data_IF_751109943958
#
_entry.id   IF_751109943958
#
_cell.length_a   1.000
_cell.length_b   1.000
_cell.length_c   1.000
_cell.angle_alpha   90.00
_cell.angle_beta   90.00
_cell.angle_gamma   90.00
#
_symmetry.space_group_name_H-M   'P 1'
#
loop_
_entity.id
_entity.type
_entity.pdbx_description
1 polymer ?
#
# COMPACT_ATOMS: atom_id res chain seq x y z
N UNK A 1 40.01 9.95 -14.54
CA UNK A 1 39.17 10.40 -13.66
C UNK A 1 37.84 9.59 -13.81
N UNK A 2 37.33 8.33 -13.03
CA UNK A 2 35.80 7.87 -13.46
C UNK A 2 35.23 8.81 -12.57
N UNK A 3 34.06 9.51 -12.98
CA UNK A 3 33.09 10.60 -12.31
C UNK A 3 32.24 9.68 -11.89
N UNK A 4 32.42 9.17 -10.23
CA UNK A 4 31.36 8.19 -9.93
C UNK A 4 29.99 9.07 -9.63
N UNK A 5 28.86 8.57 -10.52
CA UNK A 5 27.65 8.96 -10.29
C UNK A 5 27.32 9.42 -8.88
N UNK A 6 27.01 10.05 -8.00
CA UNK A 6 26.20 10.04 -6.95
C UNK A 6 24.77 9.06 -7.29
N UNK A 7 24.74 8.22 -5.81
CA UNK A 7 23.19 7.41 -5.95
C UNK A 7 22.12 8.45 -6.12
N UNK A 8 20.65 8.38 -6.24
CA UNK A 8 19.78 9.47 -5.91
C UNK A 8 19.65 9.34 -4.65
N UNK A 9 18.95 10.11 -3.83
CA UNK A 9 19.24 10.63 -2.54
C UNK A 9 17.66 9.88 -2.33
N UNK A 10 17.32 9.08 -1.03
CA UNK A 10 16.22 8.33 -0.63
C UNK A 10 14.78 9.35 -0.70
N UNK A 11 13.58 8.48 -0.93
CA UNK A 11 12.42 9.01 -1.14
C UNK A 11 11.77 9.91 0.44
N UNK A 12 11.13 10.88 0.63
CA UNK A 12 11.09 11.05 2.04
C UNK A 12 9.50 11.34 1.60
N UNK A 13 8.75 10.44 2.25
CA UNK A 13 7.71 10.05 2.92
C UNK A 13 6.59 10.12 3.89
N UNK A 14 5.93 11.44 4.48
CA UNK A 14 5.62 10.99 5.76
C UNK A 14 3.75 10.33 5.43
N UNK A 15 4.43 9.65 6.15
CA UNK A 15 2.56 8.57 6.64
C UNK A 15 1.79 9.59 7.49
N UNK A 16 0.30 10.05 6.48
CA UNK A 16 -0.32 10.67 6.79
C UNK A 16 -1.89 10.74 6.47
N UNK A 17 -2.79 11.09 7.45
CA UNK A 17 -4.08 10.70 7.37
C UNK A 17 -4.87 10.96 8.18
N UNK A 18 -5.90 11.57 8.18
CA UNK A 18 -6.98 11.89 9.91
C UNK A 18 -8.24 12.45 9.09
N UNK A 19 -9.08 12.37 10.48
CA UNK A 19 -10.69 13.25 10.05
C UNK A 19 -10.95 12.57 8.74
N UNK A 20 -11.09 13.49 7.87
CA UNK A 20 -11.91 13.20 6.43
C UNK A 20 -10.74 13.43 5.49
N UNK A 21 -11.90 13.23 4.10
CA UNK A 21 -10.86 13.01 2.82
C UNK A 21 -10.52 14.23 2.52
N UNK A 22 -10.95 15.40 2.84
CA UNK A 22 -11.07 16.90 2.52
C UNK A 22 -9.41 17.53 3.41
N UNK A 23 -9.62 16.93 5.17
CA UNK A 23 -8.70 17.53 5.54
C UNK A 23 -7.63 16.15 5.22
N UNK A 24 -7.48 15.49 5.51
CA UNK A 24 -6.23 14.73 4.53
C UNK A 24 -5.78 15.20 3.38
N UNK A 25 -6.18 15.45 2.55
CA UNK A 25 -6.37 16.18 0.89
C UNK A 25 -5.50 17.87 1.18
N UNK A 26 -5.84 18.38 2.49
CA UNK A 26 -5.77 19.97 2.41
C UNK A 26 -3.79 19.67 3.13
N UNK A 27 -3.86 18.62 4.12
CA UNK A 27 -2.51 18.19 4.74
C UNK A 27 -1.53 17.71 3.60
N UNK A 28 -1.76 16.86 2.78
CA UNK A 28 -1.19 16.12 1.89
C UNK A 28 -0.58 17.26 0.66
N UNK A 29 -1.48 18.51 0.56
CA UNK A 29 -0.85 19.59 -0.28
C UNK A 29 0.08 20.66 0.17
N UNK A 30 -0.27 20.78 1.63
CA UNK A 30 0.70 21.39 2.25
C UNK A 30 1.99 20.93 2.55
N UNK A 31 2.42 19.57 2.65
CA UNK A 31 3.45 18.60 2.66
C UNK A 31 3.90 18.79 1.25
N UNK A 32 3.14 18.73 0.10
CA UNK A 32 4.00 18.83 -0.85
C UNK A 32 4.79 19.86 -1.26
N UNK A 33 3.75 21.58 -1.17
CA UNK A 33 4.34 22.34 -1.27
C UNK A 33 5.84 22.62 -0.06
N UNK A 34 6.09 22.22 0.65
CA UNK A 34 7.34 21.65 1.37
C UNK A 34 8.28 20.54 0.99
N UNK A 35 8.05 20.24 0.50
CA UNK A 35 9.34 19.82 -0.14
C UNK A 35 9.10 17.91 -0.09
N UNK A 36 8.14 17.25 0.30
CA UNK A 36 7.42 15.99 0.67
C UNK A 36 7.61 15.36 -0.92
N UNK A 37 8.38 14.29 -1.26
CA UNK A 37 8.31 14.15 -3.00
C UNK A 37 7.66 12.77 -3.07
N UNK A 38 6.65 12.03 -1.71
CA UNK A 38 6.03 11.16 -2.53
C UNK A 38 4.72 10.96 -1.17
N UNK A 39 3.64 10.28 -1.46
CA UNK A 39 2.74 10.39 -0.66
C UNK A 39 2.22 9.15 0.30
N UNK A 40 2.24 8.87 1.65
CA UNK A 40 2.00 7.69 1.98
C UNK A 40 0.57 7.76 2.69
N UNK A 41 -0.17 7.09 2.87
CA UNK A 41 -1.57 7.38 3.33
C UNK A 41 -2.09 6.46 4.30
N UNK A 42 -2.49 7.08 5.84
CA UNK A 42 -3.44 6.04 6.83
C UNK A 42 -4.31 6.19 6.21
N UNK A 43 -4.63 5.18 6.65
CA UNK A 43 -6.46 4.73 6.52
C UNK A 43 -7.16 4.60 8.18
N UNK A 44 -8.37 4.83 8.42
CA UNK A 44 -8.88 4.87 9.53
C UNK A 44 -9.20 3.10 9.47
N UNK A 45 -9.39 2.83 11.02
CA UNK A 45 -9.77 1.31 11.53
C UNK A 45 -10.95 0.42 10.70
N UNK A 46 -12.15 1.42 10.40
CA UNK A 46 -13.15 0.55 9.56
C UNK A 46 -13.09 0.34 8.12
N UNK A 47 -12.01 1.74 7.38
CA UNK A 47 -11.52 1.35 6.10
C UNK A 47 -10.86 -0.71 5.84
N UNK A 48 -9.79 0.01 7.12
CA UNK A 48 -9.11 -1.12 7.08
C UNK A 48 -9.38 -2.77 7.71
N UNK A 49 -10.41 -2.55 8.03
CA UNK A 49 -11.20 -3.89 8.42
C UNK A 49 -12.83 -4.35 7.22
N UNK A 50 -12.52 -3.17 6.30
CA UNK A 50 -14.11 -3.27 5.59
C UNK A 50 -15.01 -3.03 5.53
N UNK A 51 -14.94 -2.05 6.74
CA UNK A 51 -16.71 -1.44 7.12
C UNK A 51 -17.18 0.36 6.53
N UNK A 52 -18.16 0.25 5.76
CA UNK A 52 -18.34 1.67 5.58
C UNK A 52 -18.59 2.20 6.77
N UNK A 53 -18.62 3.66 7.05
CA UNK A 53 -18.33 4.36 7.73
C UNK A 53 -19.57 4.61 8.77
N UNK A 54 -21.10 4.21 8.26
CA UNK A 54 -22.51 4.33 8.78
C UNK A 54 -22.51 2.27 9.43
N UNK A 55 -21.37 1.80 9.38
CA UNK A 55 -21.60 0.51 9.91
C UNK A 55 -21.82 0.57 11.33
N UNK A 56 -22.63 -0.08 12.08
CA UNK A 56 -22.58 -0.22 13.33
C UNK A 56 -21.31 -0.89 14.07
N UNK A 57 -20.38 -1.08 13.79
CA UNK A 57 -18.69 -1.69 14.31
C UNK A 57 -17.96 -0.52 13.99
N UNK A 58 -17.95 0.32 12.86
CA UNK A 58 -17.36 1.73 12.66
C UNK A 58 -18.05 2.85 13.77
N UNK A 59 -18.81 2.31 14.37
CA UNK A 59 -18.81 3.56 15.17
C UNK A 59 -17.89 4.52 16.95
N UNK A 60 -17.16 5.30 16.60
CA UNK A 60 -15.97 6.34 17.11
C UNK A 60 -15.00 5.63 16.62
N UNK A 61 -14.79 5.09 15.47
CA UNK A 61 -12.95 4.75 14.84
C UNK A 61 -13.03 5.36 13.43
N UNK A 62 -14.49 5.61 13.42
CA UNK A 62 -14.69 6.29 11.70
C UNK A 62 -13.34 7.97 11.96
N UNK A 63 -12.30 8.02 10.93
CA UNK A 63 -11.48 9.15 11.00
C UNK A 63 -10.67 9.33 12.07
N UNK A 64 -10.69 8.19 13.06
CA UNK A 64 -9.46 8.82 14.11
C UNK A 64 -7.96 8.35 14.05
N UNK A 65 -7.53 7.96 13.36
CA UNK A 65 -6.17 6.54 13.11
C UNK A 65 -6.04 7.11 11.71
N UNK A 66 -6.67 7.94 11.11
CA UNK A 66 -6.39 7.72 9.22
C UNK A 66 -7.67 7.84 8.81
N UNK A 67 -7.70 8.48 7.28
CA UNK A 67 -8.94 8.93 6.59
C UNK A 67 -10.00 7.80 6.48
N UNK A 68 -11.46 7.76 6.38
CA UNK A 68 -12.30 7.23 5.80
C UNK A 68 -12.35 7.23 4.69
N UNK A 69 -12.54 5.76 3.69
CA UNK A 69 -12.34 5.90 2.63
C UNK A 69 -13.87 4.83 2.55
N UNK A 70 -15.04 5.31 2.12
CA UNK A 70 -16.19 4.28 1.81
C UNK A 70 -16.55 3.90 0.43
N UNK A 71 -16.42 4.97 -0.20
CA UNK A 71 -16.39 4.82 -2.12
C UNK A 71 -15.50 5.63 -2.93
N UNK A 72 -15.48 5.49 -4.56
CA UNK A 72 -14.91 6.47 -4.78
C UNK A 72 -15.06 7.84 -4.42
N UNK A 73 -15.73 8.61 -4.30
CA UNK A 73 -16.38 9.71 -3.48
C UNK A 73 -15.51 10.46 -2.97
N UNK A 74 -14.88 9.73 -1.81
CA UNK A 74 -13.89 10.11 -0.67
C UNK A 74 -12.31 9.69 -1.61
N UNK A 75 -12.34 8.94 -2.06
CA UNK A 75 -10.82 9.17 -2.75
C UNK A 75 -11.10 9.89 -3.95
N UNK A 76 -11.74 10.28 -4.27
CA UNK A 76 -11.90 11.27 -5.34
C UNK A 76 -11.57 12.92 -4.77
N UNK A 77 -12.22 12.65 -3.33
CA UNK A 77 -12.19 14.17 -2.16
C UNK A 77 -10.50 13.65 -1.78
N UNK A 78 -10.37 12.38 -1.91
CA UNK A 78 -8.68 12.67 -0.89
C UNK A 78 -7.66 13.24 -2.05
N UNK A 79 -7.41 12.99 -3.15
CA UNK A 79 -6.94 12.89 -4.05
C UNK A 79 -7.14 14.30 -5.19
N UNK A 80 -7.86 15.60 -4.73
CA UNK A 80 -8.39 16.66 -5.17
C UNK A 80 -7.17 17.20 -5.55
N UNK A 81 -7.09 17.60 -6.91
CA UNK A 81 -6.26 19.04 -7.00
C UNK A 81 -4.61 18.00 -6.67
N UNK A 82 -3.96 16.61 -6.50
CA UNK A 82 -3.37 16.07 -6.68
C UNK A 82 -3.06 15.17 -7.92
N UNK A 83 -2.63 15.69 -9.06
CA UNK A 83 -1.71 14.89 -10.39
C UNK A 83 -1.28 13.39 -9.63
N UNK A 84 -2.33 12.26 -9.92
CA UNK A 84 -1.80 10.72 -9.67
C UNK A 84 -0.70 10.39 -10.63
N UNK A 85 -0.74 10.90 -11.40
CA UNK A 85 0.61 10.44 -12.64
C UNK A 85 1.89 10.76 -12.48
N UNK A 86 1.81 11.69 -11.94
CA UNK A 86 3.49 12.74 -11.28
C UNK A 86 3.39 11.98 -9.79
N UNK A 87 2.59 11.17 -8.87
CA UNK A 87 2.78 10.98 -7.73
C UNK A 87 3.87 10.03 -7.38
N UNK A 88 4.20 9.68 -6.29
CA UNK A 88 4.74 8.37 -5.74
C UNK A 88 3.96 7.94 -4.72
N UNK A 89 2.91 6.78 -4.52
CA UNK A 89 1.80 6.85 -3.82
C UNK A 89 2.00 5.74 -2.81
N UNK A 90 2.21 5.78 -1.61
CA UNK A 90 2.26 4.62 -0.51
C UNK A 90 1.18 4.32 -0.12
N UNK A 91 0.43 3.22 0.11
CA UNK A 91 -1.15 3.05 0.49
C UNK A 91 -0.87 1.97 1.86
N UNK A 92 -0.66 2.67 3.25
CA UNK A 92 -0.31 1.60 4.15
C UNK A 92 -2.05 1.07 4.49
N UNK A 93 -2.26 0.07 3.56
CA UNK A 93 -3.74 -1.15 3.62
C UNK A 93 -3.19 -2.51 2.92
N UNK A 94 -4.03 -3.11 3.46
CA UNK A 94 -3.76 -4.69 3.26
C UNK A 94 -4.94 -5.60 3.00
N UNK A 95 -5.57 -5.80 4.40
CA UNK A 95 -6.70 -6.71 3.66
C UNK A 95 -8.00 -6.13 2.62
N UNK A 96 -7.95 -4.71 2.69
CA UNK A 96 -8.70 -3.89 2.03
C UNK A 96 -7.66 -3.73 0.38
N UNK A 97 -6.97 -3.86 0.02
CA UNK A 97 -5.91 -3.35 -0.39
C UNK A 97 -6.53 -2.93 -2.02
N UNK A 98 -7.08 -4.77 -2.37
CA UNK A 98 -7.76 -4.88 -3.78
C UNK A 98 -8.55 -3.72 -4.32
N UNK A 99 -9.40 -3.33 -3.05
CA UNK A 99 -10.17 -2.12 -3.11
C UNK A 99 -10.13 -0.84 -3.19
N UNK A 100 -8.84 -0.71 -2.50
CA UNK A 100 -8.43 0.99 -2.24
C UNK A 100 -7.51 0.94 -3.39
N UNK A 101 -6.84 -0.08 -3.91
CA UNK A 101 -6.20 -0.26 -5.00
C UNK A 101 -7.19 0.36 -6.11
N UNK A 102 -8.03 -0.22 -6.90
CA UNK A 102 -9.13 -0.08 -7.54
C UNK A 102 -9.59 1.45 -7.66
N UNK A 103 -10.33 2.00 -6.26
CA UNK A 103 -10.71 3.08 -6.21
C UNK A 103 -9.50 4.37 -6.76
N UNK A 104 -8.46 4.01 -6.22
CA UNK A 104 -6.97 4.67 -6.64
C UNK A 104 -7.10 4.73 -7.91
N UNK A 105 -6.71 3.66 -8.66
CA UNK A 105 -6.59 3.60 -10.25
C UNK A 105 -7.93 4.12 -11.26
N UNK A 106 -9.42 4.20 -10.50
CA UNK A 106 -10.36 4.99 -11.36
C UNK A 106 -10.20 6.32 -11.04
N UNK A 107 -9.66 6.64 -10.06
CA UNK A 107 -9.40 8.58 -10.12
C UNK A 107 -8.23 8.90 -10.80
N UNK A 108 -7.53 8.03 -10.55
CA UNK A 108 -6.41 8.32 -11.66
C UNK A 108 -7.16 8.40 -13.23
N UNK A 109 -7.47 7.50 -13.54
CA UNK A 109 -8.15 7.46 -14.98
C UNK A 109 -8.88 8.46 -15.19
N UNK A 110 -9.93 8.71 -14.11
CA UNK A 110 -11.03 10.16 -13.85
C UNK A 110 -9.90 11.12 -14.35
N UNK A 111 -8.91 10.99 -14.02
CA UNK A 111 -7.75 12.46 -14.05
C UNK A 111 -7.13 12.71 -15.11
N UNK A 112 -7.23 11.53 -16.21
CA UNK A 112 -6.75 11.02 -17.47
C UNK A 112 -5.25 10.56 -17.52
N UNK A 113 -4.89 9.71 -15.98
CA UNK A 113 -3.65 9.11 -16.24
C UNK A 113 -3.65 8.16 -16.96
N UNK A 114 -2.61 7.14 -17.70
CA UNK A 114 -2.87 5.61 -17.97
C UNK A 114 -2.14 5.31 -16.91
N UNK A 115 -2.82 3.57 -16.45
CA UNK A 115 -2.70 3.16 -15.38
C UNK A 115 -0.89 2.37 -15.58
N UNK A 116 -0.40 2.46 -16.56
CA UNK A 116 0.72 1.74 -16.65
C UNK A 116 1.86 3.12 -16.46
N UNK A 117 1.52 4.12 -16.09
CA UNK A 117 2.56 5.17 -15.80
C UNK A 117 2.58 5.55 -14.02
N UNK A 118 1.12 4.51 -13.64
CA UNK A 118 1.27 5.31 -11.71
C UNK A 118 2.38 4.18 -11.32
N UNK A 119 2.93 5.32 -10.41
CA UNK A 119 3.93 4.95 -9.30
C UNK A 119 3.27 4.32 -7.95
N UNK A 120 3.64 3.92 -7.24
CA UNK A 120 3.09 3.80 -6.14
C UNK A 120 3.62 2.37 -5.11
N UNK A 121 3.00 1.89 -4.07
CA UNK A 121 3.07 1.16 -3.28
C UNK A 121 1.65 0.79 -2.31
N UNK A 122 1.36 -0.69 -2.53
CA UNK A 122 0.31 -0.98 -1.74
C UNK A 122 1.26 -1.84 -0.57
N UNK A 123 0.65 -2.30 0.68
CA UNK A 123 1.25 -2.65 1.39
C UNK A 123 1.04 -4.29 1.43
N UNK A 124 -0.33 -4.29 1.43
CA UNK A 124 -0.64 -5.53 0.88
C UNK A 124 0.01 -6.93 1.49
N UNK A 125 0.19 -7.17 2.75
CA UNK A 125 0.70 -8.12 3.17
C UNK A 125 -0.31 -8.62 5.00
N UNK A 126 -0.59 -9.81 4.31
CA UNK A 126 -1.88 -9.56 5.03
C UNK A 126 -1.37 -11.07 6.42
N UNK A 127 -0.02 -11.61 5.71
CA UNK A 127 0.69 -13.01 6.57
C UNK A 127 0.90 -11.90 7.92
N UNK A 128 1.25 -10.71 8.03
CA UNK A 128 1.54 -10.01 9.27
C UNK A 128 0.28 -9.77 10.00
N UNK A 129 -0.94 -9.94 9.09
CA UNK A 129 -2.08 -9.17 9.94
C UNK A 129 -2.46 -9.80 11.13
N UNK A 130 -2.39 -11.53 10.94
CA UNK A 130 -2.35 -12.89 11.45
C UNK A 130 -1.30 -12.49 12.80
N UNK A 131 0.04 -11.99 12.52
CA UNK A 131 0.96 -12.33 13.45
C UNK A 131 0.98 -11.10 14.70
N UNK A 132 1.13 -9.99 14.26
CA UNK A 132 0.94 -8.32 15.35
C UNK A 132 0.04 -7.84 14.33
N UNK A 133 -0.63 -7.44 13.77
CA UNK A 133 -1.31 -6.03 13.57
C UNK A 133 -2.92 -6.26 13.76
N UNK A 134 -3.66 -7.50 13.07
CA UNK A 134 -5.09 -7.72 13.70
C UNK A 134 -5.82 -7.56 12.31
N UNK A 135 -5.71 -6.61 11.47
CA UNK A 135 -6.70 -6.20 10.29
C UNK A 135 -6.65 -7.04 9.72
N UNK A 136 -6.97 -8.49 9.79
CA UNK A 136 -7.66 -9.23 8.78
C UNK A 136 -8.89 -9.74 8.76
N UNK A 137 -9.51 -9.90 7.24
CA UNK A 137 -11.23 -10.36 7.38
C UNK A 137 -11.38 -11.52 6.67
N UNK A 138 -10.70 -12.27 5.87
CA UNK A 138 -10.99 -13.45 5.18
C UNK A 138 -9.79 -14.26 6.41
N UNK A 139 -10.16 -15.77 5.76
CA UNK A 139 -8.97 -16.59 6.61
C UNK A 139 -7.53 -16.74 5.59
N UNK A 140 -6.60 -17.34 5.95
CA UNK A 140 -5.13 -16.89 5.94
C UNK A 140 -5.38 -17.47 4.12
N UNK A 141 -5.56 -18.53 3.74
CA UNK A 141 -6.08 -19.38 2.38
C UNK A 141 -6.65 -18.00 1.57
N UNK A 142 -7.66 -17.99 1.56
CA UNK A 142 -7.78 -17.10 0.45
C UNK A 142 -7.39 -15.37 0.61
N UNK A 143 -7.12 -15.32 2.04
CA UNK A 143 -5.81 -13.68 1.70
C UNK A 143 -4.65 -13.84 0.96
N UNK A 144 -4.02 -14.72 0.88
CA UNK A 144 -3.15 -15.02 0.26
C UNK A 144 -3.16 -15.41 -0.64
N UNK A 145 -4.75 -15.88 -1.78
CA UNK A 145 -4.72 -15.98 -3.01
C UNK A 145 -4.97 -14.17 -3.21
N UNK A 146 -6.00 -13.73 -2.58
CA UNK A 146 -6.07 -12.13 -2.97
C UNK A 146 -4.78 -11.30 -3.17
N UNK A 147 -3.75 -11.37 -2.08
CA UNK A 147 -2.68 -10.84 -2.12
C UNK A 147 -1.73 -11.00 -3.55
N UNK A 148 -1.73 -12.08 -4.17
CA UNK A 148 -0.99 -12.69 -5.47
C UNK A 148 -1.97 -12.33 -6.75
N UNK A 149 -3.57 -11.99 -6.52
CA UNK A 149 -4.47 -11.71 -7.54
C UNK A 149 -4.17 -10.45 -7.85
N UNK A 150 -3.93 -9.35 -6.59
CA UNK A 150 -3.74 -7.79 -6.73
C UNK A 150 -1.86 -8.27 -7.63
N UNK A 151 -1.03 -8.73 -7.22
CA UNK A 151 0.73 -8.88 -7.59
C UNK A 151 0.38 -9.06 -9.32
N UNK A 152 -0.49 -9.85 -9.66
CA UNK A 152 -1.05 -10.62 -11.05
C UNK A 152 -1.53 -9.21 -11.75
N UNK A 153 -2.70 -8.51 -11.29
CA UNK A 153 -3.05 -7.99 -11.72
C UNK A 153 -2.19 -6.28 -12.18
N UNK A 154 -1.62 -5.96 -10.80
CA UNK A 154 -0.17 -5.03 -10.96
C UNK A 154 0.55 -5.21 -11.70
N UNK A 155 1.45 -6.56 -12.54
CA UNK A 155 2.39 -6.89 -13.72
C UNK A 155 2.01 -7.17 -14.75
N UNK A 156 0.24 -7.46 -14.97
CA UNK A 156 -0.27 -7.10 -16.46
C UNK A 156 -0.65 -5.57 -16.89
N UNK A 157 -1.34 -4.42 -15.85
CA UNK A 157 -1.83 -3.59 -15.93
C UNK A 157 -1.58 -2.41 -15.43
N UNK A 158 -0.40 -2.14 -14.17
CA UNK A 158 -0.16 -1.21 -13.57
C UNK A 158 1.58 -1.64 -13.34
N UNK A 159 2.39 -1.84 -14.02
CA UNK A 159 4.09 -2.24 -14.02
C UNK A 159 4.74 -1.80 -13.24
N UNK A 160 4.46 -0.55 -12.80
CA UNK A 160 5.17 0.28 -12.29
C UNK A 160 4.77 0.39 -10.45
N UNK A 161 3.88 -0.09 -10.00
CA UNK A 161 3.63 -0.36 -8.79
C UNK A 161 3.71 -1.34 -8.15
N UNK A 162 4.52 -1.14 -6.72
CA UNK A 162 4.50 -2.12 -5.86
C UNK A 162 3.75 -2.86 -5.63
N UNK A 163 3.40 -3.87 -5.85
CA UNK A 163 2.08 -4.75 -5.50
C UNK A 163 1.68 -5.58 -4.05
N UNK A 164 2.82 -4.98 -3.32
CA UNK A 164 3.05 -5.94 -2.30
C UNK A 164 4.56 -5.35 -1.45
N UNK A 165 4.46 -4.83 -0.15
CA UNK A 165 5.49 -4.35 0.89
C UNK A 165 5.25 -5.42 2.33
N UNK A 166 6.43 -6.33 1.56
CA UNK A 166 7.09 -7.33 2.93
C UNK A 166 7.35 -6.24 4.45
N UNK A 167 6.33 -6.56 5.46
CA UNK A 167 6.25 -5.41 6.60
C UNK A 167 6.58 -6.25 7.65
N UNK A 168 7.90 -5.65 7.91
CA UNK A 168 8.69 -6.33 9.34
C UNK A 168 8.91 -5.56 10.47
N UNK A 169 7.82 -4.43 10.00
CA UNK A 169 8.19 -3.52 11.22
C UNK A 169 6.85 -3.55 11.92
N UNK A 170 5.95 -4.28 11.89
CA UNK A 170 5.04 -4.53 12.91
C UNK A 170 5.11 -5.88 13.61
N UNK A 171 5.95 -6.38 13.26
CA UNK A 171 6.41 -7.83 13.90
C UNK A 171 7.61 -7.53 14.82
N UNK A 172 8.34 -6.87 15.03
CA UNK A 172 9.21 -6.42 15.94
C UNK A 172 8.49 -5.37 17.37
N UNK A 173 7.61 -4.47 16.62
CA UNK A 173 6.92 -3.72 17.76
C UNK A 173 5.55 -4.59 18.34
N UNK A 174 5.69 -5.87 18.02
CA UNK A 174 5.28 -6.85 18.73
C UNK A 174 6.02 -7.93 19.41
N UNK A 175 7.26 -7.10 19.28
CA UNK A 175 8.20 -8.00 20.18
C UNK A 175 8.76 -9.00 19.64
N UNK A 176 8.92 -9.03 18.08
CA UNK A 176 10.38 -9.97 17.38
C UNK A 176 11.92 -9.47 17.43
N UNK A 177 12.57 -10.32 17.67
CA UNK A 177 13.76 -9.89 17.83
C UNK A 177 14.53 -9.73 16.13
N UNK A 178 15.36 -8.76 16.11
CA UNK A 178 15.95 -8.81 14.53
C UNK A 178 16.25 -9.68 13.59
N UNK A 179 16.34 -11.36 14.38
CA UNK A 179 17.05 -12.57 13.53
C UNK A 179 15.40 -13.12 13.21
N UNK A 180 14.02 -12.64 14.11
CA UNK A 180 12.83 -13.30 14.29
C UNK A 180 12.07 -12.55 13.18
N UNK A 181 12.49 -11.15 12.82
CA UNK A 181 12.20 -9.88 12.01
C UNK A 181 12.14 -10.52 10.49
N UNK A 182 13.98 -10.81 10.29
CA UNK A 182 14.20 -10.87 9.38
C UNK A 182 13.70 -12.43 8.57
N UNK A 183 13.72 -13.42 9.73
CA UNK A 183 13.26 -14.88 9.26
C UNK A 183 11.34 -14.60 8.81
N UNK A 184 10.95 -13.93 9.74
CA UNK A 184 9.47 -14.25 9.33
C UNK A 184 9.11 -12.74 7.96
N UNK A 185 9.81 -11.77 7.88
CA UNK A 185 9.35 -11.28 6.42
C UNK A 185 9.87 -11.91 5.01
N UNK A 186 11.47 -12.76 5.01
CA UNK A 186 11.98 -13.36 4.12
C UNK A 186 10.75 -14.94 4.01
N UNK A 187 10.96 -15.39 5.24
CA UNK A 187 9.36 -16.86 4.88
C UNK A 187 8.26 -16.26 3.89
N UNK A 188 7.69 -14.65 4.62
CA UNK A 188 6.39 -14.21 4.10
C UNK A 188 6.60 -13.85 2.67
N UNK A 189 8.08 -13.29 2.48
CA UNK A 189 7.72 -13.36 0.63
C UNK A 189 8.00 -14.33 -0.25
N UNK A 190 8.76 -15.26 0.46
CA UNK A 190 8.93 -16.75 -0.30
C UNK A 190 7.25 -17.49 -0.06
N UNK A 191 6.45 -17.36 0.68
CA UNK A 191 5.14 -18.29 0.62
C UNK A 191 4.60 -17.28 -0.48
N UNK A 192 4.73 -15.95 -0.63
CA UNK A 192 3.43 -15.09 -1.77
C UNK A 192 4.45 -15.08 -3.00
N UNK A 193 5.63 -15.42 -2.86
CA UNK A 193 6.74 -15.58 -4.23
C UNK A 193 6.02 -17.44 -4.99
N UNK A 194 5.84 -17.51 -3.94
CA UNK A 194 5.37 -19.46 -4.37
C UNK A 194 4.00 -19.70 -4.94
N UNK A 195 2.84 -18.81 -3.76
CA UNK A 195 1.93 -18.38 -4.74
C UNK A 195 1.65 -17.71 -6.15
N UNK A 196 3.13 -16.87 -6.32
CA UNK A 196 2.63 -15.92 -7.69
C UNK A 196 3.44 -16.82 -8.78
N UNK A 197 4.18 -17.58 -8.61
CA UNK A 197 5.48 -18.34 -9.84
C UNK A 197 4.12 -18.55 -11.10
N UNK A 198 3.18 -19.77 -10.70
CA UNK A 198 2.11 -20.04 -11.61
C UNK A 198 0.98 -18.91 -12.10
N UNK A 199 1.22 -17.87 -11.82
CA UNK A 199 0.09 -16.62 -12.34
C UNK A 199 1.10 -16.00 -13.34
N UNK A 200 2.62 -15.73 -13.49
CA UNK A 200 2.65 -15.42 -14.70
C UNK A 200 3.75 -15.57 -15.62
N UNK A 201 4.55 -15.67 -17.02
CA UNK A 201 4.95 -16.44 -17.54
C UNK A 201 6.38 -16.21 -16.79
N UNK A 202 6.51 -17.73 -16.86
CA UNK A 202 8.15 -18.21 -15.62
C UNK A 202 9.32 -16.87 -16.08
N UNK A 203 9.40 -16.82 -17.77
CA UNK A 203 10.70 -15.77 -18.51
C UNK A 203 10.06 -14.30 -17.31
N UNK A 204 9.41 -13.94 -17.22
CA UNK A 204 8.98 -12.50 -16.36
C UNK A 204 9.07 -12.50 -14.75
N UNK A 205 8.90 -13.92 -14.25
CA UNK A 205 8.57 -14.01 -12.68
C UNK A 205 10.14 -13.20 -12.11
N UNK A 206 11.60 -12.91 -12.94
CA UNK A 206 11.97 -12.55 -12.08
C UNK A 206 12.23 -10.80 -12.12
N UNK A 207 11.13 -10.12 -13.10
CA UNK A 207 10.81 -8.68 -12.70
C UNK A 207 9.69 -8.55 -11.88
N UNK A 208 8.85 -9.24 -11.69
CA UNK A 208 7.78 -9.46 -10.35
C UNK A 208 8.64 -10.04 -9.54
N UNK A 209 9.59 -10.15 -8.73
CA UNK A 209 10.31 -10.36 -7.81
C UNK A 209 10.67 -9.16 -7.25
N UNK A 210 11.50 -8.52 -8.67
CA UNK A 210 12.05 -7.27 -8.67
C UNK A 210 10.82 -6.03 -7.98
N UNK A 211 9.55 -6.21 -8.21
CA UNK A 211 8.29 -5.20 -7.81
C UNK A 211 8.11 -5.72 -6.28
N UNK A 212 8.31 -6.77 -5.39
CA UNK A 212 8.12 -6.95 -4.26
C UNK A 212 9.11 -5.85 -3.23
N UNK A 213 8.61 -5.27 -2.86
CA UNK A 213 9.21 -4.16 -1.71
C UNK A 213 9.17 -5.33 0.04
N UNK A 214 10.13 -4.28 0.30
CA UNK A 214 10.40 -4.53 2.25
C UNK A 214 9.77 -3.18 2.81
N UNK A 215 9.69 -3.17 3.86
CA UNK A 215 9.18 -1.85 4.59
C UNK A 215 9.80 -2.67 6.19
N UNK A 216 10.89 -2.60 6.41
CA UNK A 216 11.55 -2.80 7.90
C UNK A 216 11.91 -1.31 9.06
N UNK A 217 11.99 -1.95 9.85
CA UNK A 217 12.81 -1.16 10.93
C UNK A 217 14.38 -0.39 10.64
N UNK A 218 14.69 0.76 11.54
CA UNK A 218 15.54 1.56 11.34
C UNK A 218 16.50 1.04 12.42
#
# INVERSE_FOLDING_TARGET
MSQTLKDRPWLIRTYAGHSTAQASNALYRDNLTKGQTGLSVAFDLPTQTGYDSDHILARGEVGKVGVPISHLGDMRSLFDQIPLDQMNTSMTINATAPWLLALYIAVAEEQGADPATLQGTVQNDIIKEYLSRGTYICPPKPSLKLIADVAAYCYENVPKWNPMNVCSYHLQEAGATPEQELAFALATATAVLDQLQDQVPKKDFPRLVGRISFFVNA
#
